data_IF_596461496959
#
_entry.id   IF_596461496959
#
_cell.length_a   1.000
_cell.length_b   1.000
_cell.length_c   1.000
_cell.angle_alpha   90.00
_cell.angle_beta   90.00
_cell.angle_gamma   90.00
#
_symmetry.space_group_name_H-M   'P 1'
#
loop_
_entity.id
_entity.type
_entity.pdbx_description
1 polymer ?
#
# COMPACT_ATOMS: atom_id res chain seq x y z
N UNK A 1 -4.95 17.41 -9.94
CA UNK A 1 -4.21 15.89 -10.82
C UNK A 1 -3.14 15.06 -9.99
N UNK A 2 -4.17 14.16 -8.84
CA UNK A 2 -2.81 13.28 -8.65
C UNK A 2 -1.95 12.87 -9.54
N UNK A 3 -0.73 12.68 -9.62
CA UNK A 3 0.18 12.14 -10.39
C UNK A 3 0.14 10.49 -10.04
N UNK A 4 -1.26 9.57 -10.69
CA UNK A 4 -0.84 8.54 -10.47
C UNK A 4 0.19 7.87 -11.06
N UNK A 5 1.24 6.92 -10.54
CA UNK A 5 2.03 6.04 -11.70
C UNK A 5 1.70 4.61 -11.80
N UNK A 6 2.19 4.57 -13.19
CA UNK A 6 2.04 3.25 -13.67
C UNK A 6 1.29 2.17 -12.80
N UNK A 7 2.63 1.97 -11.86
CA UNK A 7 1.76 0.70 -11.41
C UNK A 7 1.28 1.03 -10.68
N UNK A 8 0.39 2.05 -9.77
CA UNK A 8 -0.46 2.24 -9.27
C UNK A 8 -2.03 2.02 -10.02
N UNK A 9 -2.15 2.41 -11.50
CA UNK A 9 -3.13 2.05 -12.49
C UNK A 9 -3.23 0.92 -12.48
N UNK A 10 -2.20 0.05 -13.11
CA UNK A 10 -2.32 -1.43 -13.15
C UNK A 10 -2.76 -2.23 -11.80
N UNK A 11 -2.89 -1.53 -10.76
CA UNK A 11 -2.90 -2.28 -9.34
C UNK A 11 -4.32 -1.74 -9.32
N UNK A 12 -4.72 -0.65 -9.48
CA UNK A 12 -6.06 -0.58 -9.67
C UNK A 12 -7.59 -0.71 -10.60
N UNK A 13 -7.06 -1.23 -11.64
CA UNK A 13 -7.64 -1.34 -12.96
C UNK A 13 -8.28 -2.78 -13.14
N UNK A 14 -7.63 -4.22 -11.46
CA UNK A 14 -8.25 -5.07 -11.39
C UNK A 14 -8.39 -5.23 -10.11
N UNK A 15 -9.50 -6.01 -9.15
CA UNK A 15 -8.67 -6.91 -8.11
C UNK A 15 -8.12 -7.10 -7.80
N UNK A 16 -7.59 -6.77 -6.97
CA UNK A 16 -6.12 -7.38 -6.18
C UNK A 16 -6.27 -8.67 -5.80
N UNK A 17 -6.38 -9.66 -5.29
CA UNK A 17 -6.95 -10.88 -5.38
C UNK A 17 -5.79 -11.41 -4.46
N UNK A 18 -4.73 -11.93 -4.70
CA UNK A 18 -3.41 -12.89 -4.32
C UNK A 18 -1.90 -11.98 -4.77
N UNK A 19 -1.99 -10.85 -5.24
CA UNK A 19 -1.13 -10.20 -5.35
C UNK A 19 -0.20 -10.28 -4.53
N UNK A 20 1.24 -10.08 -4.52
CA UNK A 20 2.46 -9.89 -3.28
C UNK A 20 2.23 -8.20 -3.09
N UNK A 21 2.81 -8.15 -2.06
CA UNK A 21 2.83 -6.92 -1.22
C UNK A 21 3.23 -5.96 -2.44
N UNK A 22 4.63 -6.37 -2.88
CA UNK A 22 5.28 -5.61 -4.08
C UNK A 22 4.88 -4.79 -4.88
N UNK A 23 3.53 -5.67 -5.41
CA UNK A 23 2.63 -5.23 -6.36
C UNK A 23 2.16 -3.28 -5.99
N UNK A 24 1.68 -3.04 -5.16
CA UNK A 24 1.25 -2.12 -4.12
C UNK A 24 2.79 -0.94 -5.16
N UNK A 25 1.91 0.24 -5.53
CA UNK A 25 2.54 1.32 -5.38
C UNK A 25 3.33 2.14 -4.27
N UNK A 26 4.62 2.59 -4.28
CA UNK A 26 5.48 2.70 -3.53
C UNK A 26 5.72 2.08 -2.35
N UNK A 27 5.73 0.48 -2.63
CA UNK A 27 6.31 -0.64 -2.27
C UNK A 27 7.34 -1.45 -2.84
N UNK A 28 8.52 -1.36 -2.68
CA UNK A 28 9.71 -1.46 -3.44
C UNK A 28 10.16 -2.76 -2.77
N UNK A 29 11.36 -3.57 -3.20
CA UNK A 29 11.83 -4.88 -2.84
C UNK A 29 12.14 -5.38 -0.97
N UNK A 30 12.75 -3.74 -0.83
CA UNK A 30 13.59 -3.53 0.40
C UNK A 30 12.06 -3.70 1.41
N UNK A 31 11.75 -2.79 1.38
CA UNK A 31 10.21 -2.25 2.62
C UNK A 31 9.56 -3.92 1.78
N UNK A 32 9.43 -4.15 0.60
CA UNK A 32 8.77 -5.09 0.88
C UNK A 32 8.89 -6.86 1.26
N UNK A 33 10.38 -6.77 1.91
CA UNK A 33 10.92 -7.77 2.36
C UNK A 33 10.74 -8.12 4.08
N UNK A 34 10.79 -6.79 4.13
CA UNK A 34 9.96 -5.95 5.91
C UNK A 34 9.71 -6.49 6.02
N UNK A 35 8.17 -5.91 5.33
CA UNK A 35 7.17 -6.25 5.57
C UNK A 35 6.44 -7.81 5.67
N UNK A 36 6.78 -8.36 4.27
CA UNK A 36 7.20 -10.00 4.25
C UNK A 36 7.56 -10.59 5.31
N UNK A 37 8.42 -10.28 6.03
CA UNK A 37 9.09 -10.63 7.32
C UNK A 37 8.38 -10.68 8.78
N UNK A 38 7.28 -9.81 8.57
CA UNK A 38 6.44 -9.27 9.51
C UNK A 38 4.72 -10.15 9.57
N UNK A 39 4.81 -10.84 8.58
CA UNK A 39 3.67 -11.25 7.40
C UNK A 39 2.44 -10.74 6.92
N UNK A 40 3.28 -9.52 6.29
CA UNK A 40 2.64 -8.83 5.19
C UNK A 40 3.20 -9.55 3.82
N UNK A 41 2.86 -10.68 3.55
CA UNK A 41 3.46 -11.22 1.91
C UNK A 41 2.41 -10.61 1.04
N UNK A 42 1.14 -10.14 1.18
CA UNK A 42 0.15 -9.98 0.30
C UNK A 42 -0.49 -8.75 0.20
N UNK A 43 -0.58 -8.19 -0.89
CA UNK A 43 -1.33 -6.82 -0.65
C UNK A 43 -2.71 -6.42 -0.27
N UNK A 44 -3.34 -8.09 0.10
CA UNK A 44 -4.69 -7.39 0.58
C UNK A 44 -4.64 -7.67 2.38
N UNK A 45 -3.35 -7.94 2.96
CA UNK A 45 -3.08 -7.71 4.64
C UNK A 45 -2.22 -6.71 4.73
N UNK A 46 -1.91 -6.00 3.95
CA UNK A 46 -1.71 -4.41 4.13
C UNK A 46 -2.98 -3.63 3.88
N UNK A 47 -3.75 -3.80 2.97
CA UNK A 47 -5.30 -3.37 2.56
C UNK A 47 -5.82 -3.47 4.05
N UNK A 48 -5.73 -4.78 4.38
CA UNK A 48 -6.53 -5.38 5.79
C UNK A 48 -5.98 -4.05 7.05
N UNK A 49 -4.79 -3.76 7.32
CA UNK A 49 -4.35 -2.99 7.84
C UNK A 49 -4.71 -1.17 7.51
N UNK A 50 -4.29 -0.93 6.10
CA UNK A 50 -5.16 0.57 5.98
C UNK A 50 -6.59 0.69 6.21
N UNK A 51 -7.70 -0.68 6.48
CA UNK A 51 -8.83 -0.40 6.67
C UNK A 51 -9.05 -0.35 8.42
N UNK A 52 -8.53 -0.68 9.11
CA UNK A 52 -7.70 -1.20 10.57
C UNK A 52 -7.86 0.72 10.65
N UNK A 53 -6.89 1.06 10.18
CA UNK A 53 -6.60 2.74 10.49
C UNK A 53 -8.07 3.51 9.96
N UNK A 54 -8.45 3.27 8.92
CA UNK A 54 -9.84 4.13 9.09
C UNK A 54 -9.77 4.51 7.94
N UNK A 55 -8.90 3.83 6.76
CA UNK A 55 -8.88 4.50 5.52
C UNK A 55 -8.26 5.84 5.45
N UNK A 56 -7.31 6.24 6.70
CA UNK A 56 -6.81 7.56 7.23
C UNK A 56 -5.59 7.45 6.48
N UNK A 57 -5.10 8.27 5.73
CA UNK A 57 -3.73 8.16 4.78
C UNK A 57 -2.47 8.86 5.47
N UNK A 58 -2.81 9.78 6.68
CA UNK A 58 -1.93 10.02 7.60
C UNK A 58 -1.33 8.93 8.67
N UNK A 59 -2.33 8.37 9.47
CA UNK A 59 -1.96 7.07 10.51
C UNK A 59 -1.82 5.98 9.52
N UNK A 60 -1.57 5.83 8.14
CA UNK A 60 -1.47 4.68 7.75
C UNK A 60 0.30 4.87 7.01
N UNK A 61 0.26 6.17 6.73
CA UNK A 61 2.13 6.97 6.43
C UNK A 61 2.89 6.72 7.60
N UNK A 62 2.31 7.22 8.65
CA UNK A 62 3.13 7.29 10.23
C UNK A 62 3.05 5.73 10.59
N UNK A 63 2.27 5.30 10.29
CA UNK A 63 2.06 3.35 10.83
C UNK A 63 3.87 2.95 9.77
N UNK A 64 3.31 2.88 8.52
CA UNK A 64 4.51 2.72 8.06
C UNK A 64 5.87 3.02 8.19
N UNK A 65 6.39 4.45 8.67
CA UNK A 65 7.24 5.40 8.74
C UNK A 65 7.73 4.54 9.74
N UNK A 66 6.89 4.92 10.84
CA UNK A 66 7.38 4.26 12.63
C UNK A 66 7.85 2.44 12.47
N UNK A 67 6.95 1.62 11.96
CA UNK A 67 7.23 0.21 11.83
C UNK A 67 8.15 -0.29 10.72
N UNK A 68 8.08 0.35 9.91
CA UNK A 68 9.31 -0.46 8.81
C UNK A 68 10.39 0.84 7.94
N UNK A 69 10.66 1.75 8.67
CA UNK A 69 11.22 2.59 8.45
C UNK A 69 11.25 3.21 6.31
N UNK A 70 10.03 3.21 6.52
CA UNK A 70 9.35 3.68 4.77
C UNK A 70 9.46 5.12 4.88
N UNK A 71 10.28 5.43 3.34
CA UNK A 71 10.17 6.86 3.29
C UNK A 71 8.89 7.73 2.90
N UNK A 72 9.09 9.21 3.20
CA UNK A 72 7.70 9.70 3.13
C UNK A 72 7.21 9.23 1.93
N UNK A 73 7.75 9.51 0.64
CA UNK A 73 7.44 9.26 -0.58
C UNK A 73 6.61 7.85 -1.04
N UNK A 74 7.12 6.76 -0.05
CA UNK A 74 6.55 5.27 -0.39
C UNK A 74 5.51 5.06 0.37
N UNK A 75 5.44 5.50 1.76
CA UNK A 75 4.20 5.61 2.32
C UNK A 75 2.90 6.29 1.64
N UNK A 76 3.25 7.63 1.22
CA UNK A 76 2.10 8.45 0.20
C UNK A 76 1.91 7.75 -0.77
N UNK A 77 2.79 7.19 -1.58
CA UNK A 77 2.40 6.39 -2.66
C UNK A 77 1.89 4.85 -2.37
N UNK A 78 1.86 4.56 -1.53
CA UNK A 78 1.18 3.00 -1.21
C UNK A 78 -0.18 3.98 -0.13
N UNK A 79 0.18 4.33 -0.10
CA UNK A 79 -1.86 5.22 0.77
C UNK A 79 -2.36 5.39 -0.12
N UNK A 80 -2.41 6.18 -1.17
CA UNK A 80 -2.78 6.80 -2.48
C UNK A 80 -2.97 5.60 -3.10
N UNK A 81 -2.44 4.60 -3.13
CA UNK A 81 -2.79 3.50 -4.32
C UNK A 81 -4.12 2.53 -3.59
N UNK A 82 -3.70 2.41 -1.98
CA UNK A 82 -4.61 2.31 -1.63
C UNK A 82 -5.97 2.55 -1.11
N UNK A 83 -6.24 3.30 -1.13
CA UNK A 83 -7.51 4.75 -0.93
C UNK A 83 -8.16 4.47 -2.69
N UNK A 84 -7.10 4.70 -3.44
CA UNK A 84 -7.79 4.24 -4.93
C UNK A 84 -8.21 3.03 -5.14
N UNK A 85 -7.52 2.53 -4.82
CA UNK A 85 -8.47 0.68 -4.83
C UNK A 85 -9.64 0.66 -4.00
N UNK A 86 -9.23 1.04 -3.01
CA UNK A 86 -10.83 1.89 -1.99
C UNK A 86 -11.91 1.71 -2.57
N UNK A 87 -11.55 2.92 -3.58
CA UNK A 87 -12.40 3.84 -3.86
C UNK A 87 -13.32 3.11 -5.35
N UNK A 88 -12.37 2.21 -5.99
CA UNK A 88 -13.14 1.65 -7.49
C UNK A 88 -13.52 0.37 -6.56
N UNK A 89 -13.22 -0.06 -5.57
CA UNK A 89 -13.95 -2.07 -5.14
C UNK A 89 -14.41 -2.10 -3.75
N UNK A 90 -14.50 -1.34 -3.33
CA UNK A 90 -15.30 -1.04 -1.94
C UNK A 90 -15.91 -0.81 -1.54
#
# INVERSE_FOLDING_TARGET
>A
MVMRSQKCQNFVSEPMGNKPITAVDGIDEELGAKLAAKGFDKAYILLGQFLLLKKECAAFQNWLKSSFDASSSEAEQSALCLLEWCYAFL
#
